data_IF_246479568114
#
_entry.id   IF_246479568114
#
_cell.length_a   1.000
_cell.length_b   1.000
_cell.length_c   1.000
_cell.angle_alpha   90.00
_cell.angle_beta   90.00
_cell.angle_gamma   90.00
#
_symmetry.space_group_name_H-M   'P 1'
#
loop_
_entity.id
_entity.type
_entity.pdbx_description
1 polymer ?
#
# COMPACT_ATOMS: atom_id res chain seq x y z
N UNK A 1 26.68 -22.20 19.74
CA UNK A 1 26.66 -21.88 18.07
C UNK A 1 25.87 -22.66 17.54
N UNK A 2 24.75 -22.76 17.81
CA UNK A 2 23.73 -23.17 16.96
C UNK A 2 22.90 -22.56 15.73
N UNK A 3 23.77 -23.08 14.43
CA UNK A 3 23.06 -22.48 13.09
C UNK A 3 21.64 -23.02 12.39
N UNK A 4 21.00 -21.42 13.35
CA UNK A 4 19.38 -21.40 12.76
C UNK A 4 19.28 -22.74 11.59
N UNK A 5 17.80 -23.34 11.38
CA UNK A 5 16.88 -23.82 10.86
C UNK A 5 16.14 -22.33 9.46
N UNK A 6 16.65 -21.12 9.64
CA UNK A 6 15.93 -20.12 8.96
C UNK A 6 16.93 -20.06 8.01
N UNK A 7 18.42 -20.95 7.96
CA UNK A 7 19.04 -20.84 6.64
C UNK A 7 18.44 -21.55 5.49
N UNK A 8 17.32 -21.99 5.28
CA UNK A 8 16.88 -22.78 4.15
C UNK A 8 15.34 -22.30 4.08
N UNK A 9 14.85 -20.78 4.23
CA UNK A 9 13.94 -20.23 3.86
C UNK A 9 14.60 -19.48 2.12
N UNK A 10 13.42 -20.08 1.32
CA UNK A 10 13.56 -19.29 0.06
C UNK A 10 11.97 -17.93 -0.04
N UNK A 11 12.48 -16.75 0.28
CA UNK A 11 12.08 -15.61 0.49
C UNK A 11 12.07 -14.50 -0.11
N UNK A 12 11.42 -14.44 -1.19
CA UNK A 12 11.49 -13.70 -2.42
C UNK A 12 10.14 -12.42 -2.34
N UNK A 13 10.84 -11.11 -2.81
CA UNK A 13 9.71 -9.91 -2.79
C UNK A 13 8.56 -10.48 -3.67
N UNK A 14 7.93 -9.34 -3.62
CA UNK A 14 6.64 -9.65 -4.81
C UNK A 14 6.87 -8.73 -6.24
N UNK A 15 6.44 -9.56 -7.02
CA UNK A 15 6.77 -9.38 -8.62
C UNK A 15 8.25 -8.91 -9.30
N UNK A 16 9.29 -9.52 -8.19
CA UNK A 16 10.74 -9.55 -9.00
C UNK A 16 10.46 -9.61 -9.91
N UNK A 17 11.43 -8.57 -10.98
CA UNK A 17 11.47 -8.65 -12.48
C UNK A 17 13.29 -8.16 -12.17
N UNK A 18 14.37 -8.83 -12.42
CA UNK A 18 15.44 -8.33 -12.36
C UNK A 18 16.48 -9.32 -11.21
N UNK A 19 18.03 -9.11 -10.71
CA UNK A 19 18.81 -9.22 -10.73
C UNK A 19 19.14 -8.03 -9.33
N UNK A 20 17.54 -7.81 -8.43
CA UNK A 20 17.95 -7.20 -7.25
C UNK A 20 18.48 -7.63 -5.84
N UNK A 21 19.53 -7.45 -5.25
CA UNK A 21 20.15 -7.57 -3.88
C UNK A 21 19.29 -7.50 -2.98
N UNK A 22 17.98 -6.82 -3.03
CA UNK A 22 17.19 -6.33 -1.84
C UNK A 22 16.65 -7.94 -1.26
N UNK A 23 16.71 -8.45 -0.08
CA UNK A 23 16.35 -9.48 0.16
C UNK A 23 14.61 -9.09 1.13
N UNK A 24 13.96 -10.18 1.13
CA UNK A 24 12.39 -10.29 1.33
C UNK A 24 12.05 -9.75 2.93
N UNK A 25 13.71 -9.40 3.58
CA UNK A 25 13.52 -9.37 5.32
C UNK A 25 14.68 -8.76 5.68
N UNK A 26 14.91 -8.24 6.66
CA UNK A 26 15.93 -7.72 7.34
C UNK A 26 16.70 -7.93 8.83
N UNK A 27 17.15 -7.68 9.67
CA UNK A 27 17.55 -7.65 10.47
C UNK A 27 16.92 -7.66 11.81
N UNK A 28 15.60 -6.56 11.70
CA UNK A 28 14.42 -6.54 12.28
C UNK A 28 13.59 -8.02 12.32
N UNK A 29 13.43 -8.56 11.00
CA UNK A 29 12.94 -9.91 11.23
C UNK A 29 13.37 -11.09 11.81
N UNK A 30 15.01 -10.94 11.70
CA UNK A 30 16.02 -12.07 12.48
C UNK A 30 15.81 -11.92 13.28
N UNK A 31 15.83 -10.48 13.71
CA UNK A 31 16.07 -10.24 15.72
C UNK A 31 14.66 -10.81 16.10
N UNK A 32 13.75 -10.64 15.82
CA UNK A 32 12.13 -10.95 16.70
C UNK A 32 12.31 -12.62 16.41
N UNK A 33 12.57 -13.25 15.36
CA UNK A 33 12.96 -14.77 15.69
C UNK A 33 13.46 -15.31 16.53
N UNK A 34 14.96 -14.73 16.71
CA UNK A 34 16.07 -15.43 17.49
C UNK A 34 15.46 -14.70 18.41
N UNK A 35 15.21 -13.88 19.10
CA UNK A 35 14.52 -13.35 20.71
C UNK A 35 13.23 -14.23 20.76
N UNK A 36 11.92 -14.84 20.41
CA UNK A 36 11.19 -15.57 20.74
C UNK A 36 11.78 -16.95 20.64
N UNK A 37 13.10 -17.86 20.34
CA UNK A 37 13.36 -18.75 20.51
C UNK A 37 14.44 -18.67 21.85
N UNK A 38 15.07 -17.51 21.91
CA UNK A 38 15.83 -17.43 23.00
C UNK A 38 15.18 -17.42 24.36
N UNK A 39 13.74 -17.34 24.27
CA UNK A 39 13.25 -16.57 25.40
C UNK A 39 11.88 -17.61 25.80
N UNK A 40 11.79 -18.93 24.86
CA UNK A 40 11.19 -19.89 25.08
C UNK A 40 9.84 -19.41 25.01
N UNK A 41 8.94 -18.05 24.14
CA UNK A 41 7.88 -17.88 24.29
C UNK A 41 6.90 -19.06 23.34
N UNK A 42 6.05 -19.19 23.82
CA UNK A 42 4.72 -19.80 23.32
C UNK A 42 4.28 -18.66 22.46
N UNK A 43 3.89 -19.18 21.43
CA UNK A 43 3.05 -18.46 20.22
C UNK A 43 2.16 -19.68 19.46
N UNK A 44 1.11 -19.99 19.88
CA UNK A 44 0.55 -20.72 18.95
C UNK A 44 -0.81 -20.11 18.07
N UNK A 45 -1.50 -19.00 18.70
CA UNK A 45 -2.03 -18.08 18.13
C UNK A 45 -1.28 -16.52 17.77
N UNK A 46 -0.43 -16.42 16.56
CA UNK A 46 -0.17 -15.11 16.80
C UNK A 46 -0.79 -13.81 16.15
N UNK A 47 -0.74 -12.76 15.96
CA UNK A 47 -1.21 -12.06 15.68
C UNK A 47 0.25 -10.76 14.83
N UNK A 48 0.52 -10.89 13.59
CA UNK A 48 1.75 -10.32 12.59
C UNK A 48 1.06 -9.43 12.14
N UNK A 49 2.01 -8.25 12.31
CA UNK A 49 1.38 -6.91 11.72
C UNK A 49 2.86 -6.45 11.20
N UNK A 50 2.77 -5.76 9.83
CA UNK A 50 3.70 -5.65 8.80
C UNK A 50 4.59 -6.37 8.46
N UNK A 51 4.44 -7.66 8.14
CA UNK A 51 5.59 -8.34 7.79
C UNK A 51 5.11 -8.61 6.39
N UNK A 52 6.74 -7.88 5.67
CA UNK A 52 6.54 -7.51 4.32
C UNK A 52 6.21 -8.70 3.21
N UNK A 53 7.19 -9.84 3.48
CA UNK A 53 7.29 -10.99 2.38
C UNK A 53 6.95 -12.10 3.49
N UNK A 54 6.56 -11.91 4.28
CA UNK A 54 5.93 -13.56 5.30
C UNK A 54 7.64 -13.91 5.87
N UNK A 55 8.45 -13.36 6.31
CA UNK A 55 9.83 -13.97 7.03
C UNK A 55 9.28 -14.33 8.42
N UNK A 56 8.65 -13.46 9.37
CA UNK A 56 8.16 -13.79 10.82
C UNK A 56 6.84 -15.30 10.51
N UNK A 57 6.33 -15.05 9.49
CA UNK A 57 4.90 -15.82 9.46
C UNK A 57 5.53 -17.42 8.50
N UNK A 58 6.43 -17.30 8.01
CA UNK A 58 7.15 -18.72 7.66
C UNK A 58 8.36 -19.36 8.61
N UNK A 59 8.79 -18.53 9.47
CA UNK A 59 10.01 -18.68 10.69
C UNK A 59 9.28 -19.36 11.78
N UNK A 60 8.10 -18.65 11.81
CA UNK A 60 7.40 -19.11 13.41
C UNK A 60 6.68 -20.84 13.04
N UNK A 61 6.40 -21.56 14.07
CA UNK A 61 5.66 -23.14 14.57
C UNK A 61 4.58 -22.32 15.02
N UNK A 62 3.58 -22.07 14.72
CA UNK A 62 2.53 -21.48 15.41
C UNK A 62 1.81 -22.31 14.95
N UNK A 63 -0.45 -22.52 15.76
CA UNK A 63 -1.39 -23.15 15.03
C UNK A 63 -2.01 -22.45 14.31
N UNK A 64 -2.21 -20.79 14.46
CA UNK A 64 -2.66 -19.69 13.87
C UNK A 64 -1.85 -18.96 13.64
N UNK A 65 -2.03 -18.19 12.55
CA UNK A 65 -1.41 -16.99 11.70
C UNK A 65 -2.26 -15.83 11.21
N UNK A 66 -2.57 -14.38 12.18
CA UNK A 66 -3.18 -13.80 11.64
C UNK A 66 -2.15 -12.63 10.99
N UNK A 67 -2.24 -12.32 9.82
CA UNK A 67 -1.69 -11.48 9.12
C UNK A 67 -2.28 -10.23 8.70
N UNK A 68 -1.79 -9.01 9.74
CA UNK A 68 -2.55 -7.65 9.11
C UNK A 68 -1.38 -6.94 8.43
N UNK A 69 -1.85 -6.79 6.97
CA UNK A 69 -0.79 -5.70 6.28
C UNK A 69 -1.59 -4.83 5.45
N UNK A 70 -1.23 -3.40 5.58
CA UNK A 70 -1.63 -2.59 4.70
C UNK A 70 -1.95 -2.22 3.28
N UNK A 71 -0.59 -3.64 2.75
CA UNK A 71 0.14 -3.12 1.14
C UNK A 71 -0.68 -4.75 0.89
N UNK A 72 -1.16 -4.53 -0.07
CA UNK A 72 -1.59 -6.14 -0.75
C UNK A 72 -0.27 -6.85 -1.45
N UNK A 73 0.76 -6.13 -1.78
CA UNK A 73 1.60 -6.52 -2.09
C UNK A 73 2.72 -7.64 -1.20
N UNK A 74 1.95 -7.23 -0.02
CA UNK A 74 2.69 -7.55 0.89
C UNK A 74 2.02 -9.05 1.25
N UNK A 75 0.62 -9.16 0.91
CA UNK A 75 -0.06 -10.33 1.31
C UNK A 75 0.11 -10.80 0.24
N UNK A 76 0.18 -10.80 -0.97
CA UNK A 76 0.70 -11.54 -2.07
C UNK A 76 2.28 -12.06 -2.34
N UNK A 77 3.26 -11.58 -1.55
CA UNK A 77 4.27 -11.83 -1.02
C UNK A 77 4.15 -13.47 0.24
N UNK A 78 3.26 -13.29 1.14
CA UNK A 78 3.26 -14.03 1.60
C UNK A 78 2.49 -15.34 1.50
N UNK A 79 1.61 -15.34 0.75
CA UNK A 79 0.81 -16.72 -0.68
C UNK A 79 2.69 -17.46 -0.89
N UNK A 80 2.83 -16.29 -2.02
CA UNK A 80 3.74 -17.06 -2.73
C UNK A 80 5.09 -17.60 -1.95
N UNK A 81 5.37 -16.94 -1.24
CA UNK A 81 6.40 -17.48 -0.34
C UNK A 81 5.82 -18.88 0.57
N UNK A 82 4.52 -18.44 1.12
CA UNK A 82 4.34 -20.15 1.52
C UNK A 82 4.51 -21.18 0.96
N UNK A 83 4.08 -21.19 -0.47
CA UNK A 83 4.07 -21.82 -1.94
C UNK A 83 5.44 -22.65 -1.79
N UNK A 84 6.38 -21.30 -2.27
CA UNK A 84 7.32 -21.41 -2.26
C UNK A 84 8.60 -22.60 -1.31
N UNK A 85 7.58 -22.49 -0.63
CA UNK A 85 8.51 -23.51 1.07
C UNK A 85 7.37 -24.69 1.11
N UNK A 86 6.31 -24.78 0.01
CA UNK A 86 5.79 -26.24 0.57
C UNK A 86 5.26 -25.68 2.10
N UNK A 87 4.87 -24.57 2.55
CA UNK A 87 4.01 -24.27 3.50
C UNK A 87 2.45 -23.87 3.75
N UNK A 88 1.91 -23.94 2.15
CA UNK A 88 0.43 -23.67 1.90
C UNK A 88 -0.52 -24.48 2.92
N UNK A 89 -0.20 -25.54 3.44
CA UNK A 89 -0.67 -26.08 4.69
C UNK A 89 -1.07 -24.74 6.01
N UNK A 90 -0.02 -23.87 6.33
CA UNK A 90 -0.27 -22.98 7.59
C UNK A 90 -1.63 -22.62 7.57
N UNK A 91 -2.46 -22.68 8.42
CA UNK A 91 -3.76 -21.81 8.71
C UNK A 91 -3.29 -20.45 9.02
N UNK A 92 -3.30 -19.65 7.88
CA UNK A 92 -2.92 -18.01 7.47
C UNK A 92 -4.48 -16.91 7.37
N UNK A 93 -5.04 -16.62 8.02
CA UNK A 93 -5.69 -15.59 7.96
C UNK A 93 -5.37 -14.14 7.90
N UNK A 94 -5.41 -13.31 6.54
CA UNK A 94 -4.79 -12.10 6.22
C UNK A 94 -6.31 -11.10 6.61
N UNK A 95 -5.68 -10.42 7.31
CA UNK A 95 -6.66 -9.47 8.15
C UNK A 95 -6.53 -7.70 7.32
N UNK A 96 -7.65 -6.69 7.40
CA UNK A 96 -7.63 -5.49 7.28
C UNK A 96 -6.87 -4.53 8.53
N UNK A 97 -6.50 -3.66 8.12
CA UNK A 97 -6.02 -3.33 9.67
C UNK A 97 -7.00 -2.44 10.37
N UNK A 98 -8.23 -2.14 9.33
CA UNK A 98 -9.37 -1.34 9.98
C UNK A 98 -10.66 -2.69 10.39
N UNK A 99 -10.64 -3.66 10.54
CA UNK A 99 -11.01 -5.08 10.65
C UNK A 99 -10.93 -5.29 11.89
N UNK A 100 -11.96 -5.68 12.72
CA UNK A 100 -11.83 -6.56 14.20
C UNK A 100 -10.56 -7.50 14.69
N UNK A 101 -9.78 -7.31 15.04
CA UNK A 101 -8.63 -8.36 15.47
C UNK A 101 -9.46 -9.70 16.55
N UNK A 102 -8.66 -10.84 16.07
CA UNK A 102 -9.55 -11.50 16.56
C UNK A 102 -8.86 -11.70 18.30
N UNK A 103 -9.56 -12.76 18.84
CA UNK A 103 -9.64 -12.51 20.45
C UNK A 103 -8.79 -13.83 21.23
N UNK A 104 -8.40 -14.56 20.56
CA UNK A 104 -7.65 -15.42 21.13
C UNK A 104 -6.25 -15.27 20.88
N UNK A 105 -5.62 -14.31 21.29
CA UNK A 105 -4.06 -14.47 20.49
C UNK A 105 -3.06 -14.19 21.89
N UNK A 106 -1.79 -15.16 21.83
CA UNK A 106 -0.93 -15.38 22.79
C UNK A 106 -0.01 -14.48 22.58
N UNK A 107 0.33 -14.13 21.53
CA UNK A 107 1.43 -12.86 21.44
C UNK A 107 1.34 -11.92 19.94
N UNK A 108 1.43 -10.42 19.63
CA UNK A 108 1.76 -9.97 18.86
C UNK A 108 2.51 -9.64 18.75
N UNK A 109 3.40 -9.85 17.09
CA UNK A 109 4.97 -9.22 16.50
C UNK A 109 4.51 -7.97 15.94
N UNK A 110 4.95 -6.85 15.77
CA UNK A 110 4.44 -5.94 14.88
C UNK A 110 6.14 -5.48 14.56
N UNK A 111 6.23 -5.48 13.23
CA UNK A 111 6.90 -4.56 12.60
C UNK A 111 6.80 -3.08 12.58
N UNK A 112 7.61 -2.82 13.35
CA UNK A 112 7.84 -0.69 13.19
C UNK A 112 6.85 -0.30 11.80
N UNK A 113 6.23 -0.13 11.49
CA UNK A 113 6.39 0.82 9.88
C UNK A 113 6.76 2.55 10.21
N UNK A 114 7.49 2.63 9.01
CA UNK A 114 7.49 4.21 8.35
C UNK A 114 6.87 5.21 9.18
N UNK A 115 5.82 5.04 8.83
CA UNK A 115 4.75 6.33 9.39
C UNK A 115 4.05 6.40 10.74
N UNK A 116 4.76 7.28 11.76
CA UNK A 116 3.73 7.68 12.76
C UNK A 116 2.79 7.55 13.42
N UNK A 117 1.82 8.33 12.22
CA UNK A 117 0.62 8.38 12.64
C UNK A 117 -0.13 7.13 12.54
N UNK A 118 0.63 6.18 11.21
CA UNK A 118 0.01 4.52 11.36
C UNK A 118 0.25 3.42 12.56
N UNK A 119 1.74 3.80 12.82
CA UNK A 119 2.17 3.46 14.30
C UNK A 119 1.22 3.55 14.84
N UNK A 120 1.01 5.03 15.63
CA UNK A 120 0.17 5.37 16.64
C UNK A 120 -1.31 4.10 16.59
N UNK A 121 -2.13 5.08 15.84
CA UNK A 121 -3.27 4.01 15.11
C UNK A 121 -3.29 2.50 15.71
N UNK A 122 -2.03 2.12 14.99
CA UNK A 122 -1.60 0.22 15.14
C UNK A 122 -1.97 0.23 16.69
N UNK A 123 -1.10 0.84 17.51
CA UNK A 123 -1.01 0.70 18.99
C UNK A 123 -2.42 1.03 19.55
N UNK A 124 -2.71 1.83 19.15
CA UNK A 124 -4.33 2.16 19.84
C UNK A 124 -5.06 1.16 19.15
N UNK A 125 -5.51 0.62 18.36
CA UNK A 125 -6.23 -0.20 17.79
C UNK A 125 -6.01 -1.83 18.69
N UNK A 126 -4.27 -2.24 18.63
CA UNK A 126 -4.34 -3.15 19.46
C UNK A 126 -4.91 -3.07 21.23
N UNK A 127 -4.90 -1.80 21.62
CA UNK A 127 -5.18 -1.62 23.07
C UNK A 127 -6.20 -1.88 23.31
N UNK A 128 -7.82 -0.90 22.09
CA UNK A 128 -8.61 -1.74 21.85
C UNK A 128 -9.34 -2.55 22.09
N UNK A 129 -8.10 -3.73 20.91
CA UNK A 129 -8.67 -4.83 20.46
C UNK A 129 -9.13 -6.14 21.81
N UNK A 130 -8.38 -5.84 22.75
CA UNK A 130 -8.56 -6.60 24.20
C UNK A 130 -8.81 -6.59 25.27
N UNK A 131 -9.04 -7.08 26.17
CA UNK A 131 -9.77 -6.85 26.74
C UNK A 131 -8.85 -7.09 28.47
N UNK A 132 -7.68 -8.15 27.84
CA UNK A 132 -6.97 -8.27 28.37
C UNK A 132 -5.69 -7.99 27.78
N UNK A 133 -4.51 -7.61 28.91
CA UNK A 133 -3.24 -7.36 28.18
C UNK A 133 -1.79 -8.51 27.54
N UNK A 134 -1.91 -8.53 26.22
CA UNK A 134 -1.79 -9.31 25.39
C UNK A 134 -0.05 -9.12 25.31
N UNK A 135 1.00 -10.22 25.39
CA UNK A 135 2.22 -9.89 24.81
C UNK A 135 2.58 -9.37 23.67
N UNK A 136 3.61 -8.23 23.32
CA UNK A 136 4.15 -7.52 22.04
C UNK A 136 4.97 -7.54 22.17
N UNK A 137 6.01 -7.52 20.94
CA UNK A 137 7.18 -7.61 20.16
C UNK A 137 7.34 -6.72 19.33
N UNK A 138 7.54 -5.60 19.61
CA UNK A 138 7.63 -4.76 18.46
C UNK A 138 9.43 -4.58 17.70
N UNK A 139 9.75 -4.85 16.16
CA UNK A 139 11.15 -4.55 16.37
C UNK A 139 11.00 -3.39 14.87
N UNK A 140 12.12 -2.91 14.70
CA UNK A 140 12.83 -1.80 13.26
C UNK A 140 14.40 -1.85 13.49
N UNK A 141 14.36 -1.23 12.54
CA UNK A 141 15.97 -0.62 12.32
C UNK A 141 16.34 0.78 13.13
N UNK A 142 17.32 0.44 13.60
CA UNK A 142 18.12 1.56 14.66
C UNK A 142 17.42 2.98 14.28
N UNK A 143 18.03 3.13 12.91
CA UNK A 143 17.94 4.52 12.12
C UNK A 143 16.53 4.96 12.14
N UNK A 144 15.54 4.45 12.05
CA UNK A 144 13.86 4.55 12.31
C UNK A 144 13.56 5.01 13.56
N UNK A 145 13.86 3.99 14.89
CA UNK A 145 13.72 3.98 15.87
C UNK A 145 14.23 5.56 16.91
N UNK A 146 13.34 6.73 16.08
CA UNK A 146 14.40 8.02 16.76
C UNK A 146 13.45 8.18 18.34
N UNK A 147 13.53 9.59 18.63
CA UNK A 147 12.55 9.86 20.23
C UNK A 147 11.32 9.86 20.39
N UNK A 148 10.64 10.20 18.82
CA UNK A 148 9.34 10.39 19.00
C UNK A 148 8.52 8.53 18.94
N UNK A 149 9.20 7.77 17.91
CA UNK A 149 9.16 6.36 18.42
C UNK A 149 8.97 6.27 19.37
N UNK A 150 9.90 6.12 20.51
CA UNK A 150 10.16 5.19 21.85
C UNK A 150 8.64 6.33 23.04
N UNK A 151 8.69 7.45 22.72
CA UNK A 151 7.70 8.26 23.30
C UNK A 151 6.29 7.69 23.44
N UNK A 152 6.10 7.20 21.84
CA UNK A 152 4.85 6.85 21.09
C UNK A 152 4.49 5.48 21.56
N UNK A 153 5.79 4.25 21.82
CA UNK A 153 5.39 3.35 22.17
C UNK A 153 5.11 3.25 23.60
N UNK A 154 6.28 4.15 24.24
CA UNK A 154 6.24 3.93 25.45
C UNK A 154 4.61 4.53 26.59
N UNK A 155 4.07 5.67 25.88
CA UNK A 155 3.08 6.48 26.25
C UNK A 155 1.90 4.90 26.02
N UNK A 156 1.82 4.42 24.89
CA UNK A 156 0.85 3.62 24.58
C UNK A 156 0.85 1.70 25.14
N UNK A 157 2.30 1.50 25.28
CA UNK A 157 1.85 -0.33 26.01
C UNK A 157 2.99 -0.22 26.91
N UNK A 158 2.21 -1.22 28.07
CA UNK A 158 2.88 -1.25 29.32
C UNK A 158 4.09 -2.49 29.44
N UNK A 159 4.53 -1.77 30.48
CA UNK A 159 6.04 -3.22 30.94
C UNK A 159 7.13 -3.18 29.61
N UNK A 160 7.37 -1.99 29.41
CA UNK A 160 7.98 -1.87 28.13
C UNK A 160 9.95 -1.92 28.28
N UNK A 161 10.30 -2.79 27.75
CA UNK A 161 11.68 -2.82 27.70
C UNK A 161 12.28 -2.56 26.37
N UNK A 162 13.51 -2.00 25.86
CA UNK A 162 14.54 -2.09 25.26
C UNK A 162 15.52 -2.95 24.94
N UNK A 163 15.84 -3.96 24.18
CA UNK A 163 16.74 -4.99 23.76
C UNK A 163 18.15 -3.92 23.13
N UNK A 164 18.97 -4.27 23.26
CA UNK A 164 20.43 -3.97 22.83
C UNK A 164 20.38 -4.36 21.49
N UNK A 165 21.03 -3.42 20.91
CA UNK A 165 21.69 -2.81 19.11
C UNK A 165 22.00 -4.37 18.67
N UNK A 166 21.21 -5.11 17.75
CA UNK A 166 21.64 -6.00 16.77
C UNK A 166 21.73 -6.25 15.88
N UNK A 167 22.89 -6.23 14.89
CA UNK A 167 22.68 -6.26 13.45
C UNK A 167 21.83 -4.50 13.14
N UNK A 168 22.19 -3.39 13.98
CA UNK A 168 21.29 -2.32 13.51
C UNK A 168 19.85 -2.86 13.69
N UNK A 169 19.29 -3.74 14.26
CA UNK A 169 17.83 -3.66 14.65
C UNK A 169 17.73 -3.77 16.56
N UNK A 170 16.56 -3.10 16.85
CA UNK A 170 16.49 -3.44 18.19
C UNK A 170 14.77 -4.04 18.16
N UNK A 171 14.67 -4.52 19.71
CA UNK A 171 13.32 -5.09 19.70
C UNK A 171 13.07 -4.05 20.89
N UNK A 172 11.47 -4.38 21.21
CA UNK A 172 10.79 -3.40 22.04
C UNK A 172 9.89 -4.48 22.54
N UNK A 173 9.94 -5.11 24.13
CA UNK A 173 9.25 -6.00 24.92
C UNK A 173 8.26 -5.18 25.38
N UNK A 174 7.06 -5.70 25.33
CA UNK A 174 5.89 -5.19 26.25
C UNK A 174 4.57 -5.73 26.37
N UNK A 175 3.35 -5.01 26.96
CA UNK A 175 1.98 -5.64 26.97
C UNK A 175 1.06 -4.88 26.01
N UNK A 176 0.09 -4.67 25.41
CA UNK A 176 -0.91 -4.23 25.53
C UNK A 176 -1.85 -3.81 26.62
N UNK A 177 -2.37 -2.70 26.62
CA UNK A 177 -2.94 -1.60 27.62
C UNK A 177 -4.25 -1.84 27.12
N UNK A 178 -4.91 -2.58 27.76
CA UNK A 178 -6.41 -2.61 26.99
C UNK A 178 -7.29 -1.14 27.31
N UNK A 179 -7.92 -1.12 26.51
CA UNK A 179 -8.44 0.70 26.54
C UNK A 179 -10.21 0.33 25.74
N UNK A 180 -11.36 1.35 26.41
CA UNK A 180 -12.33 1.10 26.29
C UNK A 180 -12.50 2.19 25.18
N UNK A 181 -11.70 2.84 24.93
CA UNK A 181 -11.74 3.95 23.31
C UNK A 181 -10.83 3.56 22.47
N UNK A 182 -11.53 3.86 21.35
CA UNK A 182 -10.78 3.95 20.51
C UNK A 182 -10.01 5.68 19.94
N UNK A 183 -9.41 6.00 18.99
CA UNK A 183 -9.23 7.41 18.45
C UNK A 183 -9.69 7.47 17.01
N UNK A 184 -9.92 8.51 16.53
CA UNK A 184 -10.13 8.61 15.48
C UNK A 184 -9.09 9.47 14.65
N UNK A 185 -8.17 8.54 14.02
CA UNK A 185 -6.79 8.89 13.27
C UNK A 185 -7.13 9.36 11.50
N UNK A 186 -8.61 9.46 11.00
CA UNK A 186 -8.78 9.95 10.39
C UNK A 186 -8.83 11.71 10.05
N UNK A 187 -8.06 12.27 8.78
CA UNK A 187 -7.88 13.49 8.67
C UNK A 187 -8.93 14.04 7.75
N UNK A 188 -9.28 15.57 7.61
CA UNK A 188 -9.98 16.22 6.61
C UNK A 188 -9.05 17.05 5.50
N UNK A 189 -9.22 16.92 4.23
CA UNK A 189 -8.90 18.09 3.42
C UNK A 189 -9.89 18.08 2.46
N UNK A 190 -10.11 19.36 2.18
CA UNK A 190 -10.63 19.83 1.15
C UNK A 190 -9.70 20.63 -0.22
N UNK A 191 -11.04 20.58 -1.15
CA UNK A 191 -9.77 20.47 -2.30
C UNK A 191 -10.58 20.46 -4.02
N UNK A 192 -10.54 21.84 -4.81
CA UNK A 192 -11.99 21.66 -5.47
C UNK A 192 -13.29 21.17 -5.49
N UNK A 193 -13.89 21.76 -4.41
CA UNK A 193 -15.17 21.86 -3.75
C UNK A 193 -15.36 20.30 -3.44
N UNK A 194 -14.23 19.61 -2.96
CA UNK A 194 -14.43 17.96 -2.85
C UNK A 194 -13.63 17.74 -1.55
N UNK A 195 -14.48 17.05 -0.50
CA UNK A 195 -14.03 16.92 1.08
C UNK A 195 -13.39 15.51 1.33
N UNK A 196 -11.94 15.31 1.17
CA UNK A 196 -11.07 13.98 1.44
C UNK A 196 -11.35 14.00 2.75
N UNK A 197 -11.30 12.80 2.97
CA UNK A 197 -10.97 11.77 3.98
C UNK A 197 -9.98 10.82 3.81
N UNK A 198 -9.06 10.97 4.69
CA UNK A 198 -7.64 10.47 4.46
C UNK A 198 -7.63 9.45 6.00
N UNK A 199 -7.45 8.04 6.01
CA UNK A 199 -7.15 6.90 6.97
C UNK A 199 -5.38 7.50 7.05
N UNK A 200 -5.08 7.06 8.37
CA UNK A 200 -3.22 6.78 8.33
C UNK A 200 -2.89 5.95 7.42
N UNK A 201 -0.89 6.18 7.60
CA UNK A 201 -0.39 5.70 6.29
C UNK A 201 -0.77 6.31 5.03
N UNK A 202 -1.44 6.93 4.41
CA UNK A 202 -2.18 7.49 3.17
C UNK A 202 -0.78 8.47 2.56
N UNK A 203 -0.41 8.54 1.45
CA UNK A 203 0.88 9.90 1.13
C UNK A 203 -0.20 10.91 0.90
N UNK A 204 0.62 12.32 1.50
CA UNK A 204 0.34 13.16 1.31
C UNK A 204 -1.08 13.47 2.34
N UNK A 205 -1.33 13.20 3.20
CA UNK A 205 -2.90 12.99 4.24
C UNK A 205 -2.73 14.33 4.30
N UNK A 206 -1.93 15.09 4.69
CA UNK A 206 -2.54 16.55 5.07
C UNK A 206 -2.30 18.28 4.52
N UNK A 207 -1.59 17.51 2.94
CA UNK A 207 -1.65 18.56 1.75
C UNK A 207 -2.17 18.13 0.35
N UNK A 208 -2.73 18.93 -0.25
CA UNK A 208 -2.75 18.28 -1.24
C UNK A 208 -1.37 18.37 -2.66
N UNK A 209 -0.92 17.16 -2.45
CA UNK A 209 0.26 16.80 -3.55
C UNK A 209 0.18 17.53 -4.60
N UNK A 210 1.35 18.49 -5.14
CA UNK A 210 1.43 19.20 -6.07
C UNK A 210 1.29 18.66 -7.57
N UNK A 211 2.07 17.41 -7.88
CA UNK A 211 1.52 16.98 -8.89
C UNK A 211 0.02 16.67 -9.23
N UNK A 212 -0.85 16.39 -8.03
CA UNK A 212 -2.45 15.97 -8.12
C UNK A 212 -2.75 17.64 -8.30
N UNK A 213 -2.25 18.44 -7.49
CA UNK A 213 -2.95 19.43 -8.04
C UNK A 213 -2.88 20.60 -9.03
N UNK A 214 -1.56 20.14 -9.61
CA UNK A 214 -1.07 20.25 -11.10
C UNK A 214 -1.95 19.72 -12.11
N UNK A 215 -2.47 18.67 -11.70
CA UNK A 215 -3.48 17.73 -12.94
C UNK A 215 -4.69 18.37 -12.61
N UNK A 216 -5.36 18.97 -11.00
CA UNK A 216 -6.34 18.99 -11.38
C UNK A 216 -6.74 20.66 -11.90
N UNK A 217 -5.91 21.69 -11.66
CA UNK A 217 -5.83 22.51 -12.13
C UNK A 217 -5.41 23.21 -13.95
N UNK A 218 -5.35 21.79 -14.36
CA UNK A 218 -4.93 21.73 -16.25
C UNK A 218 -5.53 20.87 -16.73
N UNK A 219 -5.97 19.81 -16.26
CA UNK A 219 -7.38 19.22 -17.03
C UNK A 219 -8.16 19.49 -17.74
N UNK A 220 -8.16 19.15 -18.88
CA UNK A 220 -9.43 19.22 -19.92
C UNK A 220 -9.79 17.92 -20.39
N UNK A 221 -11.07 18.52 -20.74
CA UNK A 221 -11.85 17.23 -21.53
C UNK A 221 -12.17 17.61 -22.63
N UNK A 222 -11.82 16.16 -23.41
CA UNK A 222 -12.11 15.88 -24.60
C UNK A 222 -13.25 16.13 -24.75
N UNK A 223 -13.62 17.15 -26.32
CA UNK A 223 -14.30 17.61 -26.70
C UNK A 223 -15.18 16.29 -27.09
N UNK A 224 -16.54 16.63 -27.70
CA UNK A 224 -17.99 15.38 -27.91
C UNK A 224 -17.54 13.78 -27.98
N UNK A 225 -16.42 13.79 -26.31
CA UNK A 225 -16.06 12.48 -25.99
C UNK A 225 -17.06 11.78 -24.91
N UNK A 226 -17.67 10.53 -25.02
CA UNK A 226 -18.50 10.16 -24.45
C UNK A 226 -17.99 9.22 -23.51
N UNK A 227 -17.89 9.64 -21.99
CA UNK A 227 -17.21 8.63 -20.70
C UNK A 227 -18.12 7.79 -20.02
N UNK A 228 -18.12 6.24 -19.78
CA UNK A 228 -19.12 6.01 -19.36
C UNK A 228 -18.43 4.96 -18.16
N UNK A 229 -17.46 5.02 -18.31
CA UNK A 229 -15.90 4.19 -17.31
C UNK A 229 -14.91 5.03 -16.86
N UNK A 230 -14.33 5.21 -15.54
CA UNK A 230 -14.02 6.05 -15.51
C UNK A 230 -13.17 4.70 -14.29
N UNK A 231 -11.71 4.65 -14.19
CA UNK A 231 -10.82 4.46 -13.52
C UNK A 231 -9.48 5.32 -12.80
N UNK A 232 -9.31 5.22 -11.73
CA UNK A 232 -8.49 5.70 -10.74
C UNK A 232 -7.46 4.61 -10.31
N UNK A 233 -6.13 4.77 -10.91
CA UNK A 233 -5.20 3.76 -10.26
C UNK A 233 -4.28 4.55 -9.85
N UNK A 234 -3.74 3.44 -8.53
CA UNK A 234 -3.19 4.26 -7.23
C UNK A 234 -3.82 5.90 -6.79
N UNK A 235 -5.10 5.44 -6.26
CA UNK A 235 -6.00 5.97 -6.39
C UNK A 235 -6.19 7.32 -4.91
N UNK A 236 -4.81 6.64 -4.32
CA UNK A 236 -4.78 7.26 -2.70
C UNK A 236 -6.26 7.84 -1.63
N UNK A 237 -6.17 9.32 -1.85
CA UNK A 237 -7.78 9.20 -1.21
C UNK A 237 -8.63 9.84 -2.19
N UNK A 238 -9.28 9.46 -3.81
CA UNK A 238 -9.76 9.23 -4.42
C UNK A 238 -10.04 10.35 -5.51
N UNK A 239 -9.39 11.56 -5.41
CA UNK A 239 -8.93 13.09 -5.66
C UNK A 239 -9.25 13.23 -6.98
N UNK A 240 -8.31 12.32 -8.11
CA UNK A 240 -8.07 12.08 -9.48
C UNK A 240 -9.73 11.89 -10.26
N UNK A 241 -9.88 10.87 -9.24
CA UNK A 241 -11.35 10.14 -9.90
C UNK A 241 -12.84 10.65 -9.16
N UNK A 242 -12.63 11.65 -8.03
CA UNK A 242 -14.11 12.36 -7.45
C UNK A 242 -14.04 13.63 -8.44
N UNK A 243 -12.77 14.30 -8.91
CA UNK A 243 -12.60 15.10 -9.63
C UNK A 243 -13.26 15.25 -10.82
N UNK A 244 -12.72 14.22 -11.68
CA UNK A 244 -13.24 13.61 -13.12
C UNK A 244 -14.14 13.18 -13.23
N UNK A 245 -15.10 12.54 -12.09
CA UNK A 245 -16.43 12.05 -11.97
C UNK A 245 -17.56 13.63 -12.01
N UNK A 246 -16.83 14.80 -11.40
CA UNK A 246 -17.88 16.08 -11.53
C UNK A 246 -17.95 16.39 -12.93
N UNK A 247 -17.12 16.45 -13.72
CA UNK A 247 -17.43 16.43 -15.29
C UNK A 247 -18.17 15.19 -16.32
N UNK A 248 -17.82 14.40 -15.53
CA UNK A 248 -18.51 12.89 -15.92
C UNK A 248 -19.72 12.51 -14.92
N UNK A 249 -20.52 13.01 -14.82
CA UNK A 249 -21.63 12.34 -13.56
C UNK A 249 -22.35 11.00 -14.02
N UNK A 250 -22.52 10.53 -15.17
CA UNK A 250 -23.21 9.30 -15.13
C UNK A 250 -22.50 8.38 -15.39
N UNK A 251 -20.85 8.67 -15.49
CA UNK A 251 -20.04 7.49 -15.42
C UNK A 251 -19.79 6.30 -14.64
N UNK A 252 -19.73 5.25 -14.51
CA UNK A 252 -19.11 4.45 -13.79
C UNK A 252 -18.14 4.80 -13.03
N UNK A 253 -17.55 4.55 -11.77
CA UNK A 253 -16.23 5.30 -11.21
C UNK A 253 -16.04 3.43 -10.35
N UNK A 254 -14.75 3.51 -10.84
CA UNK A 254 -13.49 2.60 -10.07
C UNK A 254 -12.39 3.26 -9.54
N UNK A 255 -12.00 2.56 -8.32
CA UNK A 255 -10.58 3.27 -7.86
C UNK A 255 -10.06 2.10 -7.16
N UNK A 256 -8.53 1.41 -7.33
CA UNK A 256 -7.77 1.32 -7.62
C UNK A 256 -6.27 1.19 -6.56
N UNK A 257 -5.62 0.69 -5.99
CA UNK A 257 -4.93 0.92 -4.89
C UNK A 257 -4.58 -0.27 -4.56
N UNK A 258 -3.05 0.00 -3.97
CA UNK A 258 -2.16 -1.12 -3.39
C UNK A 258 -2.78 -1.21 -1.77
N UNK A 259 -3.09 -0.44 -1.47
CA UNK A 259 -3.07 -0.20 0.58
C UNK A 259 -4.63 -0.27 0.75
N UNK A 260 -5.13 -0.65 2.13
CA UNK A 260 -6.23 -0.72 2.64
C UNK A 260 -6.49 0.60 3.00
N UNK A 261 -5.42 1.60 3.23
CA UNK A 261 -5.75 2.77 3.98
C UNK A 261 -6.17 3.73 2.95
N UNK A 262 -5.76 3.95 0.97
CA UNK A 262 -5.90 4.17 0.35
C UNK A 262 -7.94 3.93 -0.08
N UNK A 263 -7.41 2.67 -0.07
CA UNK A 263 -9.12 1.93 -0.58
C UNK A 263 -9.78 2.48 0.59
N UNK A 264 -9.93 2.89 2.03
CA UNK A 264 -10.53 3.10 2.73
C UNK A 264 -10.83 4.94 2.81
N UNK A 265 -9.82 5.52 2.64
CA UNK A 265 -10.07 6.81 2.44
C UNK A 265 -10.50 7.39 0.68
N UNK A 266 -10.94 6.77 0.07
CA UNK A 266 -11.47 6.53 -1.38
C UNK A 266 -12.98 6.52 -0.80
N UNK A 267 -12.92 5.25 -0.26
CA UNK A 267 -14.51 5.15 -0.26
C UNK A 267 -15.05 6.02 0.79
N UNK A 268 -14.53 6.37 1.84
CA UNK A 268 -14.76 7.54 3.03
C UNK A 268 -15.20 9.17 2.47
N UNK A 269 -14.17 9.03 1.44
CA UNK A 269 -14.39 10.21 0.24
C UNK A 269 -15.23 9.96 -0.59
N UNK A 270 -15.70 9.30 -1.01
CA UNK A 270 -16.75 9.21 -2.29
C UNK A 270 -17.96 9.43 -1.23
N UNK A 271 -18.13 8.60 -0.08
CA UNK A 271 -19.26 8.78 0.69
C UNK A 271 -19.53 9.89 0.93
N UNK A 272 -18.68 10.73 1.44
CA UNK A 272 -18.65 12.41 1.72
C UNK A 272 -18.92 13.10 1.19
N UNK A 273 -18.67 12.85 -0.47
CA UNK A 273 -19.38 13.56 -1.85
C UNK A 273 -20.43 12.98 -2.06
N UNK A 274 -21.15 12.05 -1.80
CA UNK A 274 -21.95 11.47 -2.12
C UNK A 274 -21.78 10.60 -3.56
N UNK A 275 -21.18 10.65 -4.15
CA UNK A 275 -20.14 9.69 -5.38
C UNK A 275 -20.36 7.88 -5.03
N UNK A 276 -21.49 7.22 -5.85
CA UNK A 276 -20.64 5.61 -5.62
C UNK A 276 -19.74 5.35 -6.49
N UNK A 277 -18.69 4.72 -6.16
CA UNK A 277 -17.79 3.92 -6.58
C UNK A 277 -17.25 2.61 -6.37
N UNK A 278 -16.53 1.91 -7.28
CA UNK A 278 -16.36 0.70 -6.98
C UNK A 278 -14.56 0.88 -6.54
N UNK A 279 -14.77 -0.25 -5.42
CA UNK A 279 -12.82 -0.10 -4.65
C UNK A 279 -12.29 -1.37 -5.12
N UNK A 280 -11.26 -1.09 -5.40
CA UNK A 280 -10.16 -3.09 -5.88
C UNK A 280 -8.98 -2.22 -5.11
N UNK A 281 -8.52 -3.39 -4.13
CA UNK A 281 -7.22 -3.57 -3.87
C UNK A 281 -6.55 -4.31 -4.42
N UNK A 282 -5.44 -3.65 -4.95
CA UNK A 282 -4.56 -4.68 -6.07
C UNK A 282 -3.75 -4.22 -6.33
N UNK A 283 -2.17 -5.32 -7.45
CA UNK A 283 -1.58 -4.16 -8.10
C UNK A 283 -1.94 -3.64 -9.15
N UNK A 284 -2.33 -2.47 -9.27
CA UNK A 284 -2.65 -1.12 -10.44
C UNK A 284 -3.91 -1.85 -10.84
N UNK A 285 -3.62 -2.41 -11.89
CA UNK A 285 -5.13 -2.59 -12.94
C UNK A 285 -5.00 -4.43 -13.53
N UNK A 286 -3.89 -5.13 -12.39
CA UNK A 286 -4.00 -6.23 -12.76
C UNK A 286 -5.55 -7.08 -12.56
N UNK A 287 -6.09 -8.12 -13.56
CA UNK A 287 -7.29 -8.83 -13.58
C UNK A 287 -8.39 -8.23 -13.80
N UNK A 288 -8.29 -6.51 -14.36
CA UNK A 288 -8.97 -5.62 -15.15
C UNK A 288 -9.84 -6.33 -16.31
N UNK A 289 -10.69 -6.82 -17.12
CA UNK A 289 -10.86 -6.91 -17.95
C UNK A 289 -10.13 -5.91 -19.34
N UNK A 290 -9.98 -6.43 -19.85
CA UNK A 290 -9.67 -5.75 -21.22
C UNK A 290 -10.69 -5.26 -22.16
N UNK A 291 -10.69 -3.86 -22.75
CA UNK A 291 -11.68 -3.22 -22.71
C UNK A 291 -13.01 -2.92 -22.41
N UNK A 292 -12.88 -2.75 -20.76
CA UNK A 292 -13.46 -2.23 -19.90
C UNK A 292 -13.54 -0.60 -19.80
N UNK A 293 -12.64 0.23 -19.84
CA UNK A 293 -12.70 1.56 -19.31
C UNK A 293 -12.38 2.40 -20.56
N UNK A 294 -13.42 3.60 -20.39
CA UNK A 294 -13.11 4.49 -21.61
C UNK A 294 -11.92 5.43 -21.08
N UNK A 295 -11.65 5.89 -19.38
CA UNK A 295 -10.92 6.89 -19.42
C UNK A 295 -10.62 6.22 -17.94
N UNK A 296 -8.50 6.31 -17.78
CA UNK A 296 -7.75 5.79 -16.95
C UNK A 296 -7.28 7.30 -16.61
N UNK A 297 -7.34 7.49 -15.42
CA UNK A 297 -6.72 8.68 -14.85
C UNK A 297 -5.51 8.15 -13.71
N UNK A 298 -4.53 9.12 -13.47
CA UNK A 298 -3.14 8.48 -12.84
C UNK A 298 -2.33 9.81 -12.37
N UNK A 299 -1.60 9.49 -10.98
CA UNK A 299 -0.68 9.85 -10.54
C UNK A 299 0.84 9.13 -9.96
N UNK A 300 1.26 8.83 -11.23
CA UNK A 300 1.78 7.78 -10.72
C UNK A 300 3.05 7.75 -9.58
N UNK A 301 3.65 6.63 -8.61
CA UNK A 301 4.82 6.42 -7.88
C UNK A 301 5.57 7.08 -8.61
N UNK A 302 6.60 7.99 -7.96
CA UNK A 302 8.19 8.42 -7.99
C UNK A 302 9.20 8.23 -7.75
N UNK A 303 8.78 7.39 -6.22
CA UNK A 303 9.99 6.89 -5.50
C UNK A 303 9.49 5.58 -4.97
N UNK A 304 10.43 4.44 -5.15
CA UNK A 304 10.54 2.97 -4.73
C UNK A 304 12.10 3.24 -3.76
N UNK A 305 11.59 3.22 -2.66
CA UNK A 305 12.69 2.79 -1.79
C UNK A 305 14.22 3.55 -2.26
N UNK A 306 13.85 4.76 -2.31
CA UNK A 306 15.19 5.59 -2.33
C UNK A 306 16.05 5.48 -3.89
N UNK A 307 15.30 4.87 -4.79
CA UNK A 307 15.33 5.41 -6.02
C UNK A 307 14.48 5.73 -6.92
N UNK A 308 14.51 6.29 -8.04
CA UNK A 308 13.80 6.90 -9.01
C UNK A 308 13.21 5.40 -10.08
N UNK A 309 12.69 4.92 -10.18
CA UNK A 309 12.21 3.42 -10.65
C UNK A 309 10.74 3.50 -11.69
N UNK A 310 11.24 3.58 -12.96
CA UNK A 310 9.93 3.78 -13.54
C UNK A 310 9.03 2.82 -14.12
N UNK A 311 9.75 1.64 -13.28
CA UNK A 311 9.01 -0.32 -13.58
C UNK A 311 7.75 0.23 -13.35
N UNK A 312 7.01 0.58 -12.13
CA UNK A 312 5.54 0.67 -11.85
C UNK A 312 5.01 1.04 -12.42
N UNK A 313 5.68 2.86 -12.94
CA UNK A 313 4.69 3.45 -13.81
C UNK A 313 4.82 2.81 -15.05
N UNK A 314 5.50 1.91 -15.74
CA UNK A 314 5.67 1.44 -17.19
C UNK A 314 4.39 -0.04 -17.03
N UNK A 315 4.58 -0.47 -16.14
CA UNK A 315 3.45 -2.20 -15.69
C UNK A 315 2.61 -0.97 -15.95
N UNK A 316 1.90 0.17 -15.32
CA UNK A 316 0.75 0.97 -15.02
C UNK A 316 0.75 1.28 -16.64
N UNK A 317 1.22 1.44 -17.34
CA UNK A 317 0.98 1.76 -18.90
C UNK A 317 0.47 0.84 -19.63
N UNK A 318 1.27 -0.34 -19.24
CA UNK A 318 0.97 -1.50 -20.11
C UNK A 318 -0.73 -1.77 -20.12
N UNK A 319 -0.91 -2.10 -18.57
CA UNK A 319 -2.21 -2.36 -18.22
C UNK A 319 -3.22 -1.48 -18.36
N UNK A 320 -2.86 -0.11 -18.53
CA UNK A 320 -3.55 0.92 -18.90
C UNK A 320 -4.31 0.60 -20.26
N UNK A 321 -3.15 0.70 -21.34
CA UNK A 321 -3.39 0.01 -22.78
C UNK A 321 -4.16 -0.95 -23.03
N UNK A 322 -4.17 -1.84 -22.36
CA UNK A 322 -5.27 -3.49 -22.10
C UNK A 322 -6.45 -3.44 -21.66
N UNK A 323 -6.55 -2.41 -20.84
CA UNK A 323 -8.13 -2.31 -19.61
C UNK A 323 -8.72 -1.09 -21.06
N UNK A 324 -8.22 -0.22 -21.46
CA UNK A 324 -8.80 0.80 -22.29
C UNK A 324 -9.24 0.18 -23.31
N UNK A 325 -11.18 0.89 -23.55
CA UNK A 325 -11.71 0.75 -24.73
C UNK A 325 -10.47 1.10 -26.06
N UNK A 326 -11.08 0.66 -27.25
CA UNK A 326 -11.04 1.53 -28.45
C UNK A 326 -11.30 2.77 -28.58
N UNK A 327 -10.27 3.77 -28.57
CA UNK A 327 -10.12 5.15 -28.42
C UNK A 327 -10.74 5.55 -26.85
N UNK A 328 -10.37 5.11 -26.01
CA UNK A 328 -10.43 5.20 -24.94
C UNK A 328 -8.90 5.81 -23.98
N UNK A 329 -9.04 7.10 -23.43
CA UNK A 329 -7.82 7.66 -22.91
C UNK A 329 -7.39 7.34 -21.62
N UNK A 330 -6.07 7.09 -21.44
CA UNK A 330 -5.19 7.50 -20.48
C UNK A 330 -4.56 8.74 -19.70
N UNK A 331 -4.78 9.57 -18.79
CA UNK A 331 -4.33 10.70 -18.70
C UNK A 331 -3.48 10.45 -17.34
N UNK A 332 -2.25 10.96 -17.67
CA UNK A 332 -0.95 10.73 -16.03
C UNK A 332 -0.88 12.42 -16.05
N UNK A 333 -0.50 12.94 -14.54
CA UNK A 333 0.48 13.79 -14.46
C UNK A 333 1.81 13.11 -13.79
N UNK A 334 2.84 13.76 -14.59
CA UNK A 334 4.40 12.99 -14.14
C UNK A 334 5.04 14.51 -13.92
N UNK A 335 6.50 13.89 -13.06
CA UNK A 335 7.28 14.44 -12.93
C UNK A 335 8.47 14.92 -14.45
N UNK A 336 8.46 16.01 -14.78
CA UNK A 336 9.16 16.07 -16.35
C UNK A 336 10.08 15.43 -16.60
N UNK A 337 10.76 15.38 -15.32
CA UNK A 337 12.59 14.97 -15.27
C UNK A 337 12.53 13.01 -15.80
N UNK A 338 11.21 12.50 -15.09
CA UNK A 338 10.83 11.18 -15.41
C UNK A 338 10.74 10.58 -16.91
N UNK A 339 10.46 11.75 -18.14
CA UNK A 339 10.62 11.35 -19.60
C UNK A 339 9.54 10.24 -19.60
N UNK A 340 8.50 10.33 -19.05
CA UNK A 340 7.72 9.56 -19.19
C UNK A 340 7.04 9.08 -20.88
N UNK A 341 6.77 10.59 -21.68
CA UNK A 341 6.43 10.66 -23.09
C UNK A 341 7.02 9.68 -23.72
N UNK A 342 8.38 9.25 -23.54
CA UNK A 342 8.98 8.03 -24.22
C UNK A 342 8.35 6.84 -24.41
N UNK A 343 8.10 6.20 -23.37
CA UNK A 343 7.69 4.91 -22.89
C UNK A 343 6.28 5.12 -23.31
N UNK A 344 5.24 6.47 -23.14
CA UNK A 344 3.60 6.51 -23.70
C UNK A 344 3.80 6.04 -25.42
N UNK A 345 4.84 6.91 -25.48
CA UNK A 345 4.54 6.93 -27.22
C UNK A 345 4.83 5.60 -27.54
N UNK A 346 6.18 4.56 -27.01
CA UNK A 346 5.81 3.04 -27.56
C UNK A 346 5.05 2.32 -27.14
N UNK A 347 3.91 2.57 -26.11
CA UNK A 347 2.75 1.88 -25.79
C UNK A 347 1.98 2.65 -26.48
N UNK A 348 1.32 3.59 -26.64
CA UNK A 348 -0.36 3.82 -27.31
C UNK A 348 0.09 4.25 -29.14
N UNK A 349 1.31 4.66 -29.19
CA UNK A 349 1.60 5.36 -30.50
C UNK A 349 1.17 7.15 -30.77
N UNK A 350 1.08 7.34 -29.57
CA UNK A 350 0.64 9.12 -29.68
C UNK A 350 0.79 9.17 -27.91
N UNK A 351 1.20 10.55 -28.02
CA UNK A 351 1.03 10.92 -26.78
C UNK A 351 0.94 12.83 -26.72
N UNK A 352 -0.31 13.19 -25.96
CA UNK A 352 -0.44 15.00 -25.92
C UNK A 352 0.12 15.36 -24.66
N UNK A 353 1.04 16.61 -25.04
CA UNK A 353 1.17 17.04 -23.19
C UNK A 353 0.00 18.03 -23.70
N UNK A 354 -0.84 17.77 -22.57
CA UNK A 354 -2.19 18.92 -21.87
C UNK A 354 -2.08 20.32 -21.54
N UNK A 355 -0.83 20.12 -20.79
CA UNK A 355 -0.52 20.85 -20.02
C UNK A 355 1.06 20.58 -19.41
N UNK A 356 2.01 21.50 -19.15
CA UNK A 356 3.50 21.40 -18.96
C UNK A 356 4.13 23.04 -18.17
N UNK A 357 4.81 22.55 -17.19
CA UNK A 357 5.73 23.49 -16.21
C UNK A 357 7.12 23.25 -16.22
N UNK A 358 7.44 23.63 -15.07
CA UNK A 358 8.91 23.30 -14.52
C UNK A 358 9.36 21.61 -14.31
N UNK A 359 8.23 21.68 -13.33
CA UNK A 359 8.50 20.56 -12.62
C UNK A 359 7.35 19.55 -13.54
N UNK A 360 6.28 19.68 -13.63
CA UNK A 360 5.49 18.87 -13.97
C UNK A 360 4.70 18.79 -15.22
N UNK A 361 4.20 17.53 -16.22
CA UNK A 361 3.79 17.58 -17.55
C UNK A 361 2.09 16.33 -17.41
N UNK A 362 1.18 16.93 -18.12
CA UNK A 362 -0.08 16.30 -17.87
C UNK A 362 -0.26 15.98 -19.49
N UNK A 363 0.14 14.56 -19.76
CA UNK A 363 0.27 13.52 -19.96
C UNK A 363 -1.35 12.70 -20.95
N UNK A 364 -1.35 12.84 -22.14
CA UNK A 364 -3.00 12.32 -22.58
C UNK A 364 -2.18 11.37 -23.60
N UNK A 365 -2.90 9.78 -23.62
CA UNK A 365 -2.42 9.06 -24.54
C UNK A 365 -4.12 8.05 -24.84
N UNK A 366 -4.63 8.26 -26.25
CA UNK A 366 -5.86 7.40 -26.35
C UNK A 366 -4.91 6.35 -27.09
N UNK A 367 -5.74 4.86 -26.60
CA UNK A 367 -5.75 3.53 -27.08
C UNK A 367 -6.39 4.01 -28.78
N UNK A 368 -5.51 3.66 -29.69
CA UNK A 368 -6.08 3.20 -31.10
C UNK A 368 -6.22 2.00 -31.16
N UNK A 369 -7.00 1.42 -32.17
CA UNK A 369 -6.88 0.15 -33.13
C UNK A 369 -5.43 -0.16 -33.82
N UNK A 370 -4.69 -1.14 -33.42
CA UNK A 370 -3.38 -1.15 -34.40
C UNK A 370 -4.09 -1.77 -35.95
N UNK A 371 -3.83 -0.63 -36.79
CA UNK A 371 -3.96 -0.94 -38.15
C UNK A 371 -3.52 -2.13 -38.62
N UNK A 372 -3.82 -3.21 -38.47
CA UNK A 372 -2.53 -4.03 -39.45
C UNK A 372 -2.71 -3.79 -40.97
N UNK A 373 -1.37 -3.27 -40.81
CA UNK A 373 -0.76 -3.35 -42.04
C UNK A 373 -0.83 -4.70 -42.90
N UNK A 374 -1.76 -5.74 -43.38
CA UNK A 374 -1.76 -6.27 -44.02
C UNK A 374 -0.25 -6.19 -45.23
N UNK A 375 0.49 -6.36 -45.12
CA UNK A 375 1.83 -6.56 -46.18
C UNK A 375 0.98 -7.77 -47.42
#
# INVERSE_FOLDING_TARGET
MNSTNSSNLNIKRYAEEGNDNFQGWNSADEHLINFIKEEEIEAKNVLIIEDECGFLTLSLEADNYYCVNDSYLSEEAIKSNLKLNNQSAKNVTFLSPYEPFPENIDIILLKLPKNNLYLEFLLDKINYSYKKSIPLLAAGMVKYMNTTIYNLVTSLLGGIMFSLSWKKSKIVTGYSTPSTTISDFSTTLEAKDITLINMPNIFSSKKLDIGTRFFLDNYTTTPDKEINSIIDVGCANGILALFVNKLYSEATLLMSDITYSAIESARKSSLKNGVTAEFNRGNALDNYPEQSADLIVCNPPFHDNHRVSITTACNIFQQAFSVLKTDGELTIVANKHLGYHTHLNKIFGNVEEVASDSKFTLLRCVKRSRVSFKQ
#
